data_IF_827690122638
#
_entry.id   IF_827690122638
#
_cell.length_a   1.000
_cell.length_b   1.000
_cell.length_c   1.000
_cell.angle_alpha   90.00
_cell.angle_beta   90.00
_cell.angle_gamma   90.00
#
_symmetry.space_group_name_H-M   'P 1'
#
loop_
_entity.id
_entity.type
_entity.pdbx_description
1 polymer ?
#
# COMPACT_ATOMS: atom_id res chain seq x y z
N UNK A 1 3.04 16.19 -60.98
CA UNK A 1 3.18 14.95 -60.07
C UNK A 1 4.09 15.46 -58.76
N UNK A 2 3.14 15.75 -57.96
CA UNK A 2 3.91 16.57 -56.65
C UNK A 2 3.51 15.15 -55.50
N UNK A 3 4.49 14.56 -54.96
CA UNK A 3 4.42 13.90 -53.97
C UNK A 3 4.56 14.42 -52.74
N UNK A 4 3.18 14.48 -51.81
CA UNK A 4 3.01 14.73 -50.59
C UNK A 4 3.72 13.53 -49.71
N UNK A 5 4.95 13.98 -48.58
CA UNK A 5 5.22 13.06 -47.82
C UNK A 5 4.26 13.53 -46.53
N UNK A 6 3.78 12.72 -45.85
CA UNK A 6 3.05 12.56 -44.84
C UNK A 6 4.15 12.46 -43.93
N UNK A 7 4.47 13.43 -42.62
CA UNK A 7 5.04 13.32 -41.69
C UNK A 7 3.93 13.00 -40.49
N UNK A 8 3.62 11.94 -40.37
CA UNK A 8 3.31 11.32 -39.00
C UNK A 8 3.80 11.74 -37.92
N UNK A 9 3.35 12.54 -36.53
CA UNK A 9 3.91 12.84 -35.35
C UNK A 9 4.10 11.37 -34.49
N UNK A 10 5.17 10.76 -34.42
CA UNK A 10 5.20 10.18 -32.90
C UNK A 10 5.90 10.98 -31.56
N UNK A 11 5.16 11.44 -30.80
CA UNK A 11 5.60 12.84 -29.70
C UNK A 11 4.55 11.65 -28.43
N UNK A 12 3.87 10.65 -28.45
CA UNK A 12 3.07 10.38 -27.58
C UNK A 12 3.13 9.09 -26.48
N UNK A 13 4.47 8.69 -26.75
CA UNK A 13 4.65 6.91 -25.54
C UNK A 13 5.77 7.85 -24.66
N UNK A 14 7.01 8.57 -24.97
CA UNK A 14 8.04 9.02 -23.96
C UNK A 14 8.16 9.39 -22.66
N UNK A 15 6.98 10.13 -22.22
CA UNK A 15 6.41 10.41 -20.21
C UNK A 15 6.68 9.51 -19.80
N UNK A 16 5.44 8.32 -19.87
CA UNK A 16 5.42 7.48 -18.67
C UNK A 16 6.55 6.41 -18.52
N UNK A 17 7.22 6.41 -19.44
CA UNK A 17 8.70 5.40 -19.18
C UNK A 17 9.93 6.03 -18.99
N UNK A 18 9.73 7.53 -18.65
CA UNK A 18 10.76 8.66 -18.21
C UNK A 18 10.53 8.28 -16.36
N UNK A 19 8.88 8.88 -16.23
CA UNK A 19 8.99 8.53 -14.91
C UNK A 19 9.26 7.36 -14.29
N UNK A 20 8.96 6.32 -15.03
CA UNK A 20 9.14 5.00 -14.44
C UNK A 20 10.81 4.92 -13.95
N UNK A 21 11.27 5.30 -15.01
CA UNK A 21 13.01 5.51 -15.03
C UNK A 21 13.52 5.90 -13.82
N UNK A 22 12.83 6.88 -13.61
CA UNK A 22 13.35 7.82 -12.47
C UNK A 22 12.80 7.65 -11.16
N UNK A 23 11.55 6.68 -11.06
CA UNK A 23 11.45 6.07 -10.25
C UNK A 23 12.51 5.07 -9.22
N UNK A 24 12.79 4.12 -10.76
CA UNK A 24 13.98 3.00 -10.65
C UNK A 24 15.60 3.51 -9.82
N UNK A 25 15.52 4.70 -9.81
CA UNK A 25 16.58 5.71 -9.93
C UNK A 25 16.82 5.85 -8.15
N UNK A 26 15.91 6.09 -7.68
CA UNK A 26 15.86 6.62 -6.40
C UNK A 26 15.94 5.45 -5.30
N UNK A 27 16.73 5.66 -4.05
CA UNK A 27 17.42 4.33 -3.34
C UNK A 27 15.97 4.15 -2.64
N UNK A 28 15.81 3.22 -1.90
CA UNK A 28 15.12 2.31 -0.66
C UNK A 28 15.68 3.22 0.59
N UNK A 29 15.26 3.20 1.66
CA UNK A 29 15.45 4.06 3.13
C UNK A 29 16.94 2.95 3.13
N UNK A 30 16.92 1.68 3.31
CA UNK A 30 17.62 0.96 3.57
C UNK A 30 19.14 0.99 2.83
N UNK A 31 18.65 1.05 0.92
CA UNK A 31 20.02 1.47 0.67
C UNK A 31 20.92 2.57 1.09
N UNK A 32 20.20 3.67 1.62
CA UNK A 32 21.30 4.96 2.47
C UNK A 32 21.88 4.34 3.10
N UNK A 33 21.50 3.50 4.54
CA UNK A 33 21.72 3.06 5.44
C UNK A 33 21.53 2.87 6.77
N UNK A 34 19.98 3.09 6.22
CA UNK A 34 18.23 3.35 7.15
C UNK A 34 17.88 1.91 7.68
N UNK A 35 18.28 0.93 8.89
CA UNK A 35 18.12 -0.33 9.14
C UNK A 35 16.75 0.19 10.40
N UNK A 36 15.83 -0.39 9.83
CA UNK A 36 14.52 0.00 10.84
C UNK A 36 14.32 -1.58 11.59
N UNK A 37 14.55 -1.77 12.43
CA UNK A 37 14.18 -2.78 13.59
C UNK A 37 15.66 -3.79 13.58
N UNK A 38 15.34 -5.21 13.98
CA UNK A 38 16.45 -6.08 14.13
C UNK A 38 16.11 -7.31 13.61
N UNK A 39 14.38 -7.58 12.83
CA UNK A 39 14.75 -8.46 12.08
C UNK A 39 15.08 -8.54 10.84
N UNK A 40 15.94 -9.51 9.98
CA UNK A 40 16.32 -9.66 8.89
C UNK A 40 15.07 -9.79 7.57
N UNK A 41 15.32 -8.95 6.79
CA UNK A 41 14.49 -9.01 5.56
C UNK A 41 14.62 -10.37 4.98
N UNK A 42 13.39 -10.23 4.20
CA UNK A 42 13.33 -11.71 2.58
C UNK A 42 14.15 -11.15 1.66
N UNK A 43 14.47 -11.67 0.62
CA UNK A 43 15.37 -11.30 -0.79
C UNK A 43 14.80 -9.78 -0.90
N UNK A 44 13.26 -10.14 -1.45
CA UNK A 44 13.35 -8.93 -2.13
C UNK A 44 12.87 -7.45 -1.21
N UNK A 45 13.07 -8.34 0.23
CA UNK A 45 12.47 -6.85 1.16
C UNK A 45 11.07 -6.66 0.51
N UNK A 46 10.01 -7.28 0.56
CA UNK A 46 8.77 -7.25 -0.01
C UNK A 46 7.77 -8.39 0.12
N UNK A 47 6.13 -7.49 0.55
CA UNK A 47 5.12 -8.50 0.49
C UNK A 47 5.29 -9.67 -0.27
N UNK A 48 6.06 -9.98 -1.30
CA UNK A 48 6.37 -10.97 -2.46
C UNK A 48 6.83 -12.08 -2.13
N UNK A 49 8.02 -11.68 -0.40
CA UNK A 49 8.99 -13.08 0.25
C UNK A 49 7.91 -13.78 0.99
N UNK A 50 6.56 -13.44 1.61
CA UNK A 50 5.65 -14.38 1.61
C UNK A 50 5.28 -15.39 0.43
N UNK A 51 5.40 -16.56 0.73
CA UNK A 51 5.55 -17.20 -0.27
C UNK A 51 3.92 -17.35 -0.59
N UNK A 52 4.11 -17.47 -2.37
CA UNK A 52 2.91 -17.13 -3.17
C UNK A 52 1.82 -16.17 -3.12
N UNK A 53 2.35 -14.75 -2.09
CA UNK A 53 1.84 -13.84 -2.70
C UNK A 53 2.57 -12.99 -4.26
N UNK A 54 1.25 -12.68 -4.45
CA UNK A 54 1.47 -11.96 -5.89
C UNK A 54 1.03 -10.42 -5.56
N UNK A 55 1.68 -9.31 -6.60
CA UNK A 55 1.65 -8.23 -6.48
C UNK A 55 1.46 -7.74 -7.90
N UNK A 56 0.08 -6.89 -8.48
CA UNK A 56 0.62 -6.61 -9.78
C UNK A 56 -0.11 -5.03 -10.15
N UNK A 57 0.47 -3.87 -11.13
CA UNK A 57 -0.10 -2.60 -11.06
C UNK A 57 -0.76 -1.91 -12.20
N UNK A 58 -0.95 -1.25 -12.29
CA UNK A 58 -1.53 -0.15 -13.59
C UNK A 58 -1.87 0.70 -13.07
N UNK A 59 -0.75 1.46 -13.36
CA UNK A 59 -0.76 3.62 -13.72
C UNK A 59 -1.31 3.94 -14.56
N UNK A 60 -2.61 4.28 -14.07
CA UNK A 60 -3.01 5.62 -15.20
C UNK A 60 -3.05 7.11 -15.04
N UNK A 61 -2.43 7.65 -16.04
CA UNK A 61 -2.02 9.51 -16.02
C UNK A 61 -2.28 9.43 -17.66
N UNK A 62 -2.79 10.74 -17.98
CA UNK A 62 -2.62 11.75 -19.09
C UNK A 62 -2.15 12.53 -19.40
N UNK A 63 -1.16 12.74 -18.23
CA UNK A 63 0.00 13.97 -18.66
C UNK A 63 -0.88 15.20 -18.03
N UNK A 64 -1.78 15.22 -17.92
CA UNK A 64 -3.05 16.85 -17.85
C UNK A 64 -3.61 16.41 -16.13
N UNK A 65 -4.31 15.95 -15.81
CA UNK A 65 -5.60 16.07 -14.41
C UNK A 65 -5.75 14.72 -14.04
N UNK A 66 -5.07 13.59 -14.72
CA UNK A 66 -5.49 12.08 -14.16
C UNK A 66 -3.83 11.43 -13.74
N UNK A 67 -3.72 10.89 -12.42
CA UNK A 67 -3.19 10.51 -11.85
C UNK A 67 -3.28 9.50 -10.67
N UNK A 68 -3.35 8.27 -11.12
CA UNK A 68 -4.23 7.79 -10.02
C UNK A 68 -3.66 6.22 -10.87
N UNK A 69 -4.38 4.90 -9.92
CA UNK A 69 -3.95 3.51 -10.57
C UNK A 69 -4.52 2.58 -9.78
N UNK A 70 -4.53 1.07 -10.36
CA UNK A 70 -4.81 0.01 -9.71
C UNK A 70 -3.77 -0.75 -9.06
N UNK A 71 -3.80 -0.88 -7.92
CA UNK A 71 -2.84 -1.93 -7.36
C UNK A 71 -3.66 -3.66 -6.99
N UNK A 72 -2.63 -5.03 -7.07
CA UNK A 72 -3.67 -5.70 -6.96
C UNK A 72 -2.74 -6.32 -5.88
N UNK A 73 -3.25 -7.30 -4.82
CA UNK A 73 -2.61 -8.55 -4.15
C UNK A 73 -3.28 -9.44 -4.32
N UNK A 74 -2.55 -10.88 -4.40
CA UNK A 74 -3.25 -11.78 -4.55
C UNK A 74 -2.38 -12.60 -3.75
N UNK A 75 -3.25 -13.64 -3.02
CA UNK A 75 -2.43 -13.83 -1.88
C UNK A 75 -2.07 -15.60 -1.92
N UNK A 76 -2.42 -16.17 -3.60
CA UNK A 76 -2.13 -17.04 -3.76
C UNK A 76 -1.96 -16.95 -5.51
N UNK A 77 -1.30 -17.84 -6.12
CA UNK A 77 -1.47 -17.99 -7.76
C UNK A 77 -3.49 -18.91 -7.93
N UNK A 78 -3.66 -19.30 -7.31
CA UNK A 78 -4.82 -19.79 -7.61
C UNK A 78 -6.22 -19.55 -7.37
N UNK A 79 -7.18 -19.94 -7.35
CA UNK A 79 -8.79 -18.90 -7.28
C UNK A 79 -8.95 -18.91 -6.02
N UNK A 80 -8.68 -17.69 -5.56
CA UNK A 80 -8.97 -17.32 -4.36
C UNK A 80 -10.36 -17.51 -3.51
N UNK A 81 -11.74 -17.82 -4.21
CA UNK A 81 -12.46 -17.98 -3.81
C UNK A 81 -12.86 -19.63 -3.57
N UNK A 82 -12.01 -20.62 -4.26
CA UNK A 82 -11.93 -21.99 -4.00
C UNK A 82 -11.11 -22.65 -3.10
N UNK A 83 -9.99 -21.82 -3.21
CA UNK A 83 -8.83 -21.94 -1.81
C UNK A 83 -8.91 -20.60 -0.84
N UNK A 84 -9.73 -20.11 -0.29
CA UNK A 84 -9.78 -18.91 0.59
C UNK A 84 -8.57 -19.08 1.85
N UNK A 85 -8.33 -18.11 1.88
CA UNK A 85 -7.35 -17.53 3.23
C UNK A 85 -7.91 -16.96 4.41
N UNK A 86 -7.60 -17.76 5.32
CA UNK A 86 -7.74 -16.39 6.63
C UNK A 86 -7.34 -15.34 6.67
N UNK A 87 -8.29 -14.01 7.37
CA UNK A 87 -8.03 -13.03 7.06
C UNK A 87 -8.68 -11.90 8.09
N UNK A 88 -8.49 -10.77 8.60
CA UNK A 88 -8.80 -10.56 9.64
C UNK A 88 -8.50 -8.52 9.09
N UNK A 89 -9.56 -7.47 9.48
CA UNK A 89 -9.13 -6.20 9.26
C UNK A 89 -9.10 -4.98 10.27
N UNK A 90 -8.25 -4.94 10.49
CA UNK A 90 -8.32 -3.32 11.70
C UNK A 90 -8.61 -2.05 11.39
N UNK A 91 -9.49 -1.21 12.06
CA UNK A 91 -9.70 0.00 11.65
C UNK A 91 -8.77 0.85 12.51
N UNK A 92 -7.73 1.63 11.93
CA UNK A 92 -7.28 2.46 13.20
C UNK A 92 -7.89 3.87 13.05
N UNK A 93 -8.05 4.20 12.22
CA UNK A 93 -9.33 5.62 11.76
C UNK A 93 -10.42 5.05 10.54
N UNK A 94 -11.70 5.40 10.43
CA UNK A 94 -12.76 4.89 9.65
C UNK A 94 -13.19 5.79 8.85
N UNK A 95 -12.46 7.04 8.44
CA UNK A 95 -12.82 8.38 7.37
C UNK A 95 -12.40 7.66 5.98
N UNK A 96 -12.97 6.54 5.33
CA UNK A 96 -12.77 5.96 4.10
C UNK A 96 -13.40 4.81 3.56
N UNK A 97 -13.34 4.53 2.91
CA UNK A 97 -13.89 3.02 2.21
C UNK A 97 -13.00 1.80 1.90
N UNK A 98 -13.58 0.92 2.92
CA UNK A 98 -13.09 -0.47 2.48
C UNK A 98 -14.22 -1.44 2.40
N UNK A 99 -14.53 -2.22 0.65
CA UNK A 99 -15.73 -2.50 0.16
C UNK A 99 -15.14 -4.22 0.83
N UNK A 100 -15.82 -4.72 0.93
CA UNK A 100 -15.51 -6.40 1.56
C UNK A 100 -15.38 -6.40 2.97
N UNK A 101 -15.33 -5.25 3.66
CA UNK A 101 -15.09 -5.60 5.46
C UNK A 101 -15.89 -6.11 6.34
N UNK A 102 -17.37 -6.46 6.25
CA UNK A 102 -18.30 -6.85 7.08
C UNK A 102 -17.84 -7.98 6.81
N UNK A 103 -17.57 -9.34 5.68
CA UNK A 103 -17.63 -10.40 5.78
C UNK A 103 -16.27 -10.70 6.09
N UNK A 104 -15.07 -9.74 6.11
CA UNK A 104 -13.98 -10.78 6.11
C UNK A 104 -13.63 -10.21 8.17
N UNK A 105 -14.51 -9.62 8.21
CA UNK A 105 -14.63 -9.37 9.72
C UNK A 105 -15.35 -10.53 10.66
N UNK A 106 -16.74 -10.64 9.68
CA UNK A 106 -17.82 -12.02 10.40
C UNK A 106 -17.42 -13.07 9.98
N UNK A 107 -16.45 -13.55 8.39
CA UNK A 107 -16.07 -15.06 8.25
C UNK A 107 -14.89 -14.93 8.87
N UNK A 108 -14.09 -14.30 9.04
CA UNK A 108 -12.86 -14.61 9.19
C UNK A 108 -11.50 -15.22 7.91
N UNK A 109 -12.14 -14.53 6.73
CA UNK A 109 -11.87 -15.12 5.15
C UNK A 109 -11.78 -14.42 4.31
N UNK A 110 -11.00 -14.29 3.22
CA UNK A 110 -10.66 -13.64 2.15
C UNK A 110 -10.86 -14.54 0.74
N UNK A 111 -12.00 -14.34 -0.01
CA UNK A 111 -12.26 -15.06 -1.19
C UNK A 111 -11.95 -14.38 -2.55
N UNK A 112 -11.63 -13.15 -2.63
CA UNK A 112 -11.10 -12.85 -3.66
C UNK A 112 -9.65 -11.64 -3.78
N UNK A 113 -8.96 -11.73 -4.57
CA UNK A 113 -7.64 -10.79 -4.58
C UNK A 113 -7.72 -9.44 -3.87
N UNK A 114 -6.84 -8.69 -2.97
CA UNK A 114 -7.39 -7.41 -2.77
C UNK A 114 -6.87 -6.04 -3.43
N UNK A 115 -7.83 -4.97 -3.68
CA UNK A 115 -7.33 -4.53 -4.54
C UNK A 115 -7.13 -3.15 -3.66
N UNK A 116 -6.37 -2.29 -4.31
CA UNK A 116 -6.20 -0.67 -3.82
C UNK A 116 -6.09 0.28 -4.96
N UNK A 117 -7.14 0.99 -5.21
CA UNK A 117 -7.08 2.54 -5.71
C UNK A 117 -7.47 4.12 -5.35
N UNK A 118 -8.33 4.97 -6.18
CA UNK A 118 -8.24 5.93 -5.64
C UNK A 118 -9.92 5.79 -5.33
N UNK A 119 -10.43 6.91 -4.13
CA UNK A 119 -11.58 7.07 -3.22
C UNK A 119 -12.56 6.68 -3.79
N UNK A 120 -12.83 7.49 -5.14
CA UNK A 120 -14.48 7.21 -5.88
C UNK A 120 -14.24 6.31 -6.95
N UNK A 121 -13.25 5.17 -7.15
CA UNK A 121 -12.68 4.36 -8.02
C UNK A 121 -13.06 2.77 -7.32
N UNK A 122 -13.48 3.03 -5.94
CA UNK A 122 -13.77 1.73 -5.48
C UNK A 122 -15.08 0.82 -6.03
N UNK A 123 -15.91 1.66 -6.79
CA UNK A 123 -16.92 0.92 -6.95
C UNK A 123 -16.81 0.33 -8.46
N UNK A 124 -16.23 0.90 -9.16
CA UNK A 124 -15.58 0.27 -10.85
C UNK A 124 -14.32 -0.57 -10.31
N UNK A 125 -13.80 -0.61 -9.64
CA UNK A 125 -12.50 -1.66 -9.08
C UNK A 125 -13.41 -2.95 -8.74
N UNK A 126 -14.21 -2.69 -7.93
CA UNK A 126 -15.06 -3.69 -7.47
C UNK A 126 -15.76 -4.19 -8.49
N UNK A 127 -16.40 -4.10 -9.11
CA UNK A 127 -17.44 -4.90 -10.38
C UNK A 127 -16.40 -5.25 -11.09
N UNK A 128 -15.62 -4.50 -12.34
CA UNK A 128 -14.60 -5.36 -12.61
C UNK A 128 -14.17 -6.49 -12.71
N UNK A 129 -13.40 -6.21 -11.13
CA UNK A 129 -12.74 -7.78 -9.75
C UNK A 129 -14.23 -8.96 -10.34
N UNK A 130 -15.41 -8.60 -9.72
CA UNK A 130 -16.52 -9.48 -9.80
C UNK A 130 -16.24 -10.17 -11.25
N UNK A 131 -16.83 -9.45 -12.28
CA UNK A 131 -16.36 -10.00 -13.49
C UNK A 131 -15.44 -10.36 -14.10
N UNK A 132 -14.03 -10.37 -13.90
CA UNK A 132 -12.66 -11.20 -13.70
C UNK A 132 -12.98 -12.14 -13.06
N UNK A 133 -13.44 -12.14 -11.83
CA UNK A 133 -13.57 -13.79 -10.84
C UNK A 133 -14.43 -14.45 -11.25
N UNK A 134 -15.93 -14.07 -12.00
CA UNK A 134 -16.76 -15.12 -12.32
C UNK A 134 -16.32 -15.57 -13.63
N UNK A 135 -15.57 -14.88 -14.63
CA UNK A 135 -14.94 -15.74 -15.70
C UNK A 135 -13.62 -16.46 -15.38
N UNK A 136 -12.93 -16.88 -13.97
CA UNK A 136 -12.28 -18.02 -13.28
C UNK A 136 -12.90 -19.16 -13.22
N UNK A 137 -11.90 -20.36 -13.51
CA UNK A 137 -12.48 -21.87 -13.69
C UNK A 137 -12.78 -22.15 -12.20
N UNK A 138 -14.17 -23.05 -12.48
CA UNK A 138 -14.93 -23.35 -11.18
C UNK A 138 -16.04 -22.24 -10.51
N UNK A 139 -15.92 -20.55 -11.52
CA UNK A 139 -16.89 -19.90 -10.48
C UNK A 139 -18.31 -19.76 -11.43
N UNK A 140 -18.64 -21.21 -12.48
CA UNK A 140 -19.53 -21.13 -13.42
C UNK A 140 -20.87 -21.51 -12.15
N UNK A 141 -20.76 -21.87 -11.32
CA UNK A 141 -21.77 -21.76 -10.21
C UNK A 141 -21.84 -21.00 -9.21
N UNK A 142 -21.26 -19.98 -8.78
CA UNK A 142 -21.06 -18.89 -8.18
C UNK A 142 -22.06 -17.85 -8.32
N UNK A 143 -22.50 -17.82 -6.97
CA UNK A 143 -24.19 -16.62 -6.90
C UNK A 143 -23.61 -15.37 -6.32
N UNK A 144 -22.48 -15.56 -5.43
CA UNK A 144 -22.20 -14.40 -4.68
C UNK A 144 -20.76 -14.46 -4.31
N UNK A 145 -20.49 -13.26 -4.67
CA UNK A 145 -18.82 -12.98 -4.34
C UNK A 145 -18.40 -11.54 -3.84
N UNK A 146 -17.69 -11.53 -2.43
CA UNK A 146 -17.43 -10.28 -1.91
C UNK A 146 -16.38 -9.49 -2.50
N UNK A 147 -16.47 -8.81 -3.07
CA UNK A 147 -15.18 -7.93 -3.49
C UNK A 147 -14.45 -7.34 -2.28
N UNK A 148 -12.79 -7.25 -1.85
CA UNK A 148 -12.27 -6.67 -0.98
C UNK A 148 -11.61 -5.42 -2.08
N UNK A 149 -11.81 -3.93 -1.90
CA UNK A 149 -11.57 -2.74 -2.13
C UNK A 149 -10.82 -2.00 -1.23
N UNK A 150 -9.71 -1.33 -0.84
CA UNK A 150 -9.41 -0.38 0.04
C UNK A 150 -9.02 1.12 -1.21
N UNK A 151 -8.99 2.07 -0.39
CA UNK A 151 -8.70 3.49 -1.14
C UNK A 151 -7.75 4.02 -0.29
N UNK A 152 -7.35 5.24 -1.05
CA UNK A 152 -7.00 6.68 -0.50
C UNK A 152 -7.79 7.40 -1.55
N UNK A 153 -7.59 9.06 -1.14
CA UNK A 153 -7.96 10.26 -1.41
C UNK A 153 -6.74 10.56 -2.43
N UNK A 154 -6.64 10.67 -3.51
CA UNK A 154 -5.62 11.16 -4.34
C UNK A 154 -6.00 12.41 -5.25
N UNK A 155 -7.38 13.21 -4.88
CA UNK A 155 -7.61 14.13 -5.62
C UNK A 155 -6.53 15.69 -5.74
N UNK A 156 -6.04 15.71 -5.12
CA UNK A 156 -4.97 16.43 -5.12
C UNK A 156 -4.20 17.03 -6.20
N UNK A 157 -3.89 15.42 -6.97
CA UNK A 157 -2.76 15.34 -8.52
C UNK A 157 -3.96 14.52 -9.36
N UNK A 158 -5.51 13.78 -8.75
CA UNK A 158 -5.54 13.29 -10.09
C UNK A 158 -7.60 14.01 -9.65
N UNK A 159 -8.26 14.18 -10.85
CA UNK A 159 -9.18 14.65 -11.61
C UNK A 159 -9.79 13.62 -10.62
N UNK A 160 -10.29 13.20 -9.33
CA UNK A 160 -10.66 12.33 -8.81
C UNK A 160 -12.51 11.91 -9.34
N UNK A 161 -13.10 13.27 -8.94
CA UNK A 161 -14.41 13.23 -9.84
C UNK A 161 -15.10 12.45 -11.32
N UNK A 162 -13.54 12.60 -12.35
CA UNK A 162 -14.15 11.53 -13.67
C UNK A 162 -13.90 10.24 -13.31
N UNK A 163 -13.33 9.50 -12.27
CA UNK A 163 -13.47 8.32 -11.90
C UNK A 163 -12.87 7.46 -12.92
N UNK A 164 -11.46 7.61 -13.26
CA UNK A 164 -10.77 7.70 -14.46
C UNK A 164 -10.95 6.01 -14.19
N UNK A 165 -11.00 5.10 -13.32
CA UNK A 165 -10.81 3.84 -13.24
C UNK A 165 -11.45 3.00 -14.03
N UNK A 166 -11.42 2.40 -15.25
CA UNK A 166 -12.11 1.08 -16.29
C UNK A 166 -11.29 0.03 -16.09
N UNK A 167 -12.69 -1.64 -16.27
CA UNK A 167 -12.26 -2.63 -16.28
C UNK A 167 -10.70 -3.53 -16.38
N UNK A 168 -10.50 -2.51 -18.03
CA UNK A 168 -9.42 -3.24 -18.35
C UNK A 168 -7.89 -2.56 -17.31
N UNK A 169 -7.94 -1.83 -16.58
CA UNK A 169 -7.22 -0.96 -15.56
C UNK A 169 -7.00 -2.30 -14.42
N UNK A 170 -7.93 -2.65 -14.37
CA UNK A 170 -8.08 -3.75 -12.91
C UNK A 170 -7.63 -5.04 -13.56
N UNK A 171 -8.55 -5.61 -14.74
CA UNK A 171 -7.60 -6.83 -15.53
C UNK A 171 -6.42 -6.73 -15.69
N UNK A 172 -5.79 -5.62 -15.93
CA UNK A 172 -4.00 -5.45 -16.49
C UNK A 172 -3.26 -5.58 -14.74
N UNK A 173 -3.77 -5.10 -13.75
CA UNK A 173 -3.25 -5.14 -12.53
C UNK A 173 -2.92 -6.56 -11.96
N UNK A 174 -4.48 -7.12 -12.09
CA UNK A 174 -4.31 -8.32 -11.79
C UNK A 174 -3.62 -9.44 -12.64
N UNK A 175 -3.73 -9.80 -13.83
CA UNK A 175 -2.79 -10.19 -15.24
C UNK A 175 -1.60 -9.99 -14.80
N UNK A 176 -1.03 -8.74 -14.55
CA UNK A 176 0.61 -8.38 -14.29
C UNK A 176 1.24 -9.28 -12.82
N UNK A 177 0.35 -9.57 -12.52
CA UNK A 177 0.54 -9.89 -10.87
C UNK A 177 1.81 -11.12 -11.14
N UNK A 178 2.66 -10.29 -10.12
CA UNK A 178 4.26 -11.40 -9.90
C UNK A 178 4.37 -11.73 -8.23
N UNK A 179 5.12 -12.44 -8.11
CA UNK A 179 6.01 -12.62 -7.08
C UNK A 179 7.28 -12.59 -6.47
N UNK A 180 7.75 -11.66 -7.94
CA UNK A 180 9.08 -11.17 -8.07
C UNK A 180 9.03 -9.50 -6.70
N UNK A 181 10.27 -8.78 -7.21
CA UNK A 181 10.39 -7.32 -6.77
C UNK A 181 9.67 -6.80 -7.33
N UNK A 182 8.81 -5.79 -6.06
CA UNK A 182 7.64 -5.10 -5.90
C UNK A 182 7.51 -3.32 -6.69
N UNK A 183 7.36 -3.18 -7.50
CA UNK A 183 7.34 -1.93 -7.63
C UNK A 183 7.31 -0.99 -6.65
N UNK A 184 7.68 0.31 -6.38
CA UNK A 184 7.65 1.34 -5.43
C UNK A 184 7.40 2.68 -5.70
N UNK A 185 7.04 3.60 -5.09
CA UNK A 185 6.61 5.13 -5.15
C UNK A 185 5.45 5.17 -5.87
N UNK A 186 5.63 6.03 -6.82
CA UNK A 186 4.54 6.98 -8.11
C UNK A 186 4.09 5.66 -9.51
N UNK A 187 3.64 4.16 -8.70
CA UNK A 187 3.16 3.19 -9.49
C UNK A 187 1.75 3.12 -8.97
N UNK A 188 0.84 2.36 -10.29
CA UNK A 188 -0.61 1.94 -8.98
C UNK A 188 -1.72 2.80 -8.49
N UNK A 189 -2.17 2.37 -7.30
CA UNK A 189 -2.84 2.97 -6.37
C UNK A 189 -2.13 3.74 -6.03
N UNK A 190 -0.40 4.21 -5.95
CA UNK A 190 -0.23 4.99 -5.36
C UNK A 190 0.77 6.20 -6.34
N UNK A 191 0.36 6.15 -7.36
CA UNK A 191 0.35 7.29 -8.30
C UNK A 191 -0.05 8.95 -7.99
N UNK A 192 -1.11 8.85 -7.52
CA UNK A 192 -1.64 10.40 -7.10
C UNK A 192 -1.45 10.55 -5.61
N UNK A 193 -0.96 9.97 -5.02
CA UNK A 193 -0.89 9.87 -3.38
C UNK A 193 -0.14 11.20 -2.43
N UNK A 194 -0.19 11.41 -1.54
CA UNK A 194 0.53 12.56 -0.83
C UNK A 194 0.66 12.01 0.49
N UNK A 195 1.97 11.49 1.22
CA UNK A 195 2.02 11.41 2.62
C UNK A 195 3.31 12.62 2.99
N UNK A 196 2.76 13.00 4.01
CA UNK A 196 3.48 14.46 5.50
C UNK A 196 3.82 15.67 4.51
N UNK A 197 2.90 15.93 3.25
CA UNK A 197 2.94 16.73 2.33
C UNK A 197 4.21 16.72 0.98
N UNK A 198 4.09 15.79 1.24
CA UNK A 198 5.61 15.21 0.18
C UNK A 198 4.80 14.15 -1.06
N UNK A 199 5.48 13.84 -2.40
CA UNK A 199 4.85 12.87 -2.72
C UNK A 199 4.87 11.70 -1.85
N UNK A 200 3.71 10.70 -1.94
CA UNK A 200 3.26 9.11 -1.04
C UNK A 200 3.42 8.46 -2.71
N UNK A 201 3.18 7.01 -2.00
CA UNK A 201 3.43 5.85 -3.01
C UNK A 201 3.16 4.67 -2.71
N UNK A 202 3.15 3.20 -3.31
CA UNK A 202 3.36 2.11 -2.57
C UNK A 202 4.88 2.28 -2.00
N UNK A 203 4.64 1.19 -1.20
CA UNK A 203 6.08 0.75 -0.35
C UNK A 203 5.88 -0.37 0.22
N UNK A 204 6.92 -1.49 0.31
CA UNK A 204 7.01 -2.44 0.48
C UNK A 204 7.66 -2.84 1.69
N UNK A 205 8.15 -4.15 2.29
CA UNK A 205 9.14 -4.69 3.38
C UNK A 205 8.46 -5.97 3.67
N UNK A 206 9.48 -7.03 3.87
CA UNK A 206 9.80 -7.83 5.15
C UNK A 206 10.11 -7.85 5.54
N UNK A 207 10.05 -9.11 6.56
CA UNK A 207 10.89 -9.73 7.63
C UNK A 207 10.45 -11.34 8.27
N UNK A 208 12.20 -11.62 7.82
CA UNK A 208 12.14 -13.05 8.31
C UNK A 208 12.58 -13.55 9.56
N UNK A 209 11.38 -14.01 10.34
CA UNK A 209 11.79 -14.23 11.88
C UNK A 209 13.10 -15.83 11.75
N UNK A 210 13.92 -15.53 12.99
CA UNK A 210 14.79 -16.83 13.27
C UNK A 210 13.85 -18.13 13.80
N UNK A 211 15.05 -19.06 13.13
CA UNK A 211 14.03 -20.29 13.60
C UNK A 211 13.77 -20.38 14.81
N UNK A 212 14.62 -19.97 15.56
CA UNK A 212 13.99 -19.93 16.78
C UNK A 212 12.30 -19.19 17.24
N UNK A 213 11.99 -18.40 16.69
CA UNK A 213 10.79 -17.69 16.57
C UNK A 213 10.15 -18.07 15.71
N UNK A 214 10.15 -19.68 15.18
CA UNK A 214 9.31 -20.13 13.93
C UNK A 214 9.81 -19.96 12.38
N UNK A 215 10.63 -18.87 11.91
CA UNK A 215 11.47 -19.05 10.53
C UNK A 215 10.01 -18.51 9.94
N UNK A 216 8.99 -17.86 10.49
CA UNK A 216 8.10 -17.20 9.69
C UNK A 216 8.19 -15.57 8.61
N UNK A 217 7.67 -15.49 7.86
CA UNK A 217 8.20 -14.44 6.91
C UNK A 217 6.70 -13.28 7.02
N UNK A 218 6.63 -12.53 7.28
CA UNK A 218 6.02 -11.06 7.58
C UNK A 218 6.33 -10.38 6.41
N UNK A 219 5.37 -9.79 5.37
CA UNK A 219 5.47 -9.36 4.56
C UNK A 219 4.51 -8.43 4.42
N UNK A 220 4.78 -6.39 4.05
CA UNK A 220 3.59 -5.54 3.99
C UNK A 220 3.93 -4.61 2.93
N UNK A 221 2.46 -4.23 2.46
CA UNK A 221 2.50 -3.43 1.35
C UNK A 221 1.57 -1.90 1.67
N UNK A 222 1.92 -0.82 1.52
CA UNK A 222 1.20 0.03 1.96
C UNK A 222 0.85 1.14 0.43
N UNK A 223 -0.04 1.57 0.61
CA UNK A 223 -0.90 2.82 -0.36
C UNK A 223 -0.57 4.26 0.81
N UNK A 224 0.89 4.89 0.73
CA UNK A 224 0.58 5.72 1.44
C UNK A 224 -0.09 7.56 1.14
N UNK A 225 -0.73 8.01 1.53
CA UNK A 225 -1.71 9.05 1.66
C UNK A 225 -1.99 10.00 2.74
N UNK A 226 -1.22 10.25 3.81
CA UNK A 226 -1.53 10.74 5.28
C UNK A 226 -0.55 12.14 5.48
N UNK A 227 -1.16 12.52 6.26
CA UNK A 227 -0.35 13.90 7.07
C UNK A 227 0.49 13.17 8.20
N UNK A 228 0.95 14.45 9.17
CA UNK A 228 1.75 13.86 10.54
C UNK A 228 3.31 14.47 10.47
N UNK A 229 4.06 14.42 11.44
CA UNK A 229 5.49 14.35 11.95
C UNK A 229 6.05 13.81 11.52
N UNK A 230 6.84 13.80 10.26
CA UNK A 230 7.58 12.66 9.57
C UNK A 230 8.84 12.59 10.32
N UNK A 231 9.04 11.65 10.65
CA UNK A 231 9.76 11.14 11.68
C UNK A 231 10.94 9.46 10.66
N UNK A 232 12.23 9.48 10.77
CA UNK A 232 12.50 8.47 10.64
C UNK A 232 13.67 8.03 11.24
N UNK A 233 13.49 6.55 11.39
CA UNK A 233 14.09 5.98 12.68
C UNK A 233 14.47 7.01 13.81
N UNK A 234 13.32 7.77 14.35
CA UNK A 234 13.50 8.67 15.32
C UNK A 234 13.80 10.07 15.19
N UNK A 235 14.39 10.57 13.78
CA UNK A 235 15.26 11.75 13.52
C UNK A 235 13.62 12.59 12.89
N UNK A 236 13.48 13.90 13.49
CA UNK A 236 12.71 14.46 13.54
C UNK A 236 12.57 15.31 12.25
N UNK A 237 12.85 14.41 10.87
CA UNK A 237 13.06 14.92 9.62
C UNK A 237 11.58 16.14 9.05
N UNK A 238 10.46 15.71 9.34
CA UNK A 238 9.40 16.98 8.92
C UNK A 238 9.33 18.09 9.70
N UNK A 239 10.09 18.42 10.84
CA UNK A 239 10.85 19.49 11.53
C UNK A 239 10.83 20.22 11.18
N UNK A 240 12.49 19.57 11.09
CA UNK A 240 13.87 19.96 10.46
C UNK A 240 13.53 20.40 8.79
N UNK A 241 12.60 20.15 8.05
CA UNK A 241 12.73 20.06 7.17
C UNK A 241 11.67 21.38 6.82
N UNK A 242 11.28 21.72 7.73
CA UNK A 242 10.16 22.70 7.56
C UNK A 242 8.25 22.44 7.47
N UNK A 243 8.47 21.50 7.70
CA UNK A 243 6.84 20.81 6.78
C UNK A 243 6.44 19.55 7.81
N UNK A 244 5.35 19.94 8.71
CA UNK A 244 4.98 19.02 9.51
C UNK A 244 3.28 19.83 9.90
N UNK A 245 2.63 18.72 10.44
CA UNK A 245 1.43 19.05 10.26
C UNK A 245 1.06 19.95 11.39
N UNK A 246 0.16 21.10 11.68
CA UNK A 246 0.37 21.91 12.73
C UNK A 246 1.34 23.19 12.78
N UNK A 247 2.33 23.39 11.60
CA UNK A 247 3.34 23.87 11.49
C UNK A 247 2.87 25.27 11.94
N UNK A 248 2.11 25.82 11.53
CA UNK A 248 1.45 27.72 11.18
C UNK A 248 0.66 27.63 12.82
N UNK A 249 0.00 26.87 13.12
CA UNK A 249 -0.69 27.37 14.61
C UNK A 249 0.44 27.10 15.57
N UNK A 250 1.60 26.23 15.57
CA UNK A 250 2.62 26.44 17.11
C UNK A 250 3.26 27.55 16.59
N UNK A 251 3.45 27.71 15.32
CA UNK A 251 4.48 28.77 15.06
C UNK A 251 4.48 30.49 15.24
N UNK A 252 3.06 30.40 15.76
CA UNK A 252 2.80 31.82 16.13
C UNK A 252 2.47 32.91 15.20
N UNK A 253 2.42 32.56 13.96
CA UNK A 253 2.32 33.47 12.78
C UNK A 253 0.59 34.21 12.93
N UNK A 254 0.78 35.39 13.10
CA UNK A 254 -0.23 36.30 12.91
C UNK A 254 -1.06 35.98 12.15
N UNK A 255 -0.40 35.93 10.67
CA UNK A 255 -1.61 35.22 9.52
C UNK A 255 -1.96 34.45 9.00
N UNK A 256 -2.22 33.60 9.90
CA UNK A 256 -2.69 32.47 10.31
C UNK A 256 -4.44 32.33 9.64
N UNK A 257 -4.29 31.86 8.62
CA UNK A 257 -5.48 31.12 7.88
C UNK A 257 -6.39 29.86 8.45
N UNK A 258 -6.96 30.09 9.11
CA UNK A 258 -7.51 28.72 9.51
C UNK A 258 -8.14 27.88 8.24
N UNK A 259 -8.41 28.56 7.39
CA UNK A 259 -9.28 27.89 6.06
C UNK A 259 -8.31 27.10 5.35
N UNK A 260 -6.69 27.75 5.37
CA UNK A 260 -5.36 27.24 4.50
C UNK A 260 -5.08 25.62 5.13
N UNK A 261 -5.34 25.26 6.20
CA UNK A 261 -5.13 23.67 7.06
C UNK A 261 -5.84 23.00 7.30
N UNK A 262 -6.63 23.27 6.85
CA UNK A 262 -8.09 22.32 7.00
C UNK A 262 -8.06 20.88 6.15
N UNK A 263 -6.98 20.88 5.38
CA UNK A 263 -6.83 19.67 4.38
C UNK A 263 -6.32 18.16 5.68
N UNK A 264 -7.46 18.24 6.27
CA UNK A 264 -6.57 16.47 6.97
C UNK A 264 -6.94 15.56 6.31
N UNK A 265 -6.74 15.37 5.34
CA UNK A 265 -6.97 14.43 4.26
C UNK A 265 -6.15 13.54 4.10
N UNK A 266 -6.25 12.57 4.78
CA UNK A 266 -5.30 11.76 4.60
C UNK A 266 -5.98 9.95 4.63
N UNK A 267 -5.64 8.95 4.14
CA UNK A 267 -5.50 7.46 4.60
C UNK A 267 -4.06 6.62 4.08
N UNK A 268 -4.34 5.49 4.91
CA UNK A 268 -3.62 4.72 4.29
C UNK A 268 -4.20 3.50 4.36
N UNK A 269 -3.85 2.55 2.84
CA UNK A 269 -4.03 1.34 3.39
C UNK A 269 -2.60 -0.11 3.59
N UNK A 270 -2.66 -0.65 4.67
CA UNK A 270 -2.00 -1.24 4.72
C UNK A 270 -2.16 -2.90 4.83
N UNK A 271 -1.65 -3.56 3.72
CA UNK A 271 -1.57 -5.04 3.66
C UNK A 271 -0.38 -5.83 4.17
N UNK A 272 -1.00 -6.44 4.95
CA UNK A 272 0.31 -7.47 6.25
C UNK A 272 -0.17 -9.06 5.65
N UNK A 273 1.16 -9.24 4.91
CA UNK A 273 1.13 -11.71 4.86
C UNK A 273 2.04 -12.06 5.63
N UNK A 274 1.53 -13.41 5.52
CA UNK A 274 2.01 -13.69 6.54
C UNK A 274 2.15 -15.63 6.68
N UNK A 275 3.58 -16.73 6.20
CA UNK A 275 3.20 -18.03 6.16
C UNK A 275 3.30 -18.83 7.37
N UNK A 276 3.01 -17.94 8.46
CA UNK A 276 2.36 -18.22 10.00
C UNK A 276 1.52 -18.81 9.80
N UNK A 277 0.98 -19.95 10.34
CA UNK A 277 -0.57 -20.76 10.52
C UNK A 277 -1.27 -19.97 11.33
N UNK A 278 -2.14 -18.99 11.03
CA UNK A 278 -2.67 -18.13 12.14
C UNK A 278 -3.97 -17.87 11.56
N UNK A 279 -4.95 -18.44 12.78
CA UNK A 279 -6.89 -17.87 12.64
C UNK A 279 -6.88 -16.37 12.19
N UNK A 280 -7.63 -16.36 11.86
CA UNK A 280 -8.26 -14.93 11.82
C UNK A 280 -8.35 -13.82 13.13
N UNK A 281 -8.64 -14.31 14.36
CA UNK A 281 -8.48 -13.69 15.47
C UNK A 281 -7.06 -13.38 15.52
N UNK A 282 -5.92 -14.72 15.60
CA UNK A 282 -4.48 -14.16 15.22
C UNK A 282 -4.30 -13.17 14.20
N UNK A 283 -4.60 -13.25 13.15
CA UNK A 283 -4.49 -12.04 12.21
C UNK A 283 -5.17 -10.54 12.55
N UNK A 284 -5.80 -10.30 13.50
CA UNK A 284 -6.65 -8.63 13.71
C UNK A 284 -5.61 -8.77 14.79
N UNK A 285 -5.22 -9.52 15.52
CA UNK A 285 -3.73 -9.16 16.48
C UNK A 285 -2.55 -8.66 15.85
N UNK A 286 -2.42 -9.27 14.38
CA UNK A 286 -1.40 -8.96 13.96
C UNK A 286 -1.55 -7.74 12.93
N UNK A 287 -2.84 -7.34 12.14
CA UNK A 287 -3.06 -6.08 11.91
C UNK A 287 -3.01 -4.99 12.42
N UNK A 288 -3.32 -4.97 14.33
CA UNK A 288 -3.40 -3.90 14.77
C UNK A 288 -1.76 -3.12 15.18
N UNK A 289 -1.03 -4.30 15.17
CA UNK A 289 0.64 -3.89 14.91
C UNK A 289 1.08 -2.98 13.78
N UNK A 290 0.32 -3.18 12.99
CA UNK A 290 0.53 -2.21 11.49
C UNK A 290 0.33 -0.69 11.90
N UNK A 291 -0.29 -0.48 12.35
CA UNK A 291 -0.86 0.79 13.50
C UNK A 291 0.37 1.61 14.20
N UNK A 292 1.04 0.68 15.12
CA UNK A 292 1.96 0.68 15.34
C UNK A 292 2.99 1.27 14.72
N UNK A 293 3.18 0.23 13.98
CA UNK A 293 4.44 1.06 12.80
C UNK A 293 4.17 2.19 11.97
N UNK A 294 2.98 2.79 11.51
CA UNK A 294 2.32 3.82 10.79
C UNK A 294 2.52 4.99 12.42
N UNK A 295 2.86 4.85 13.52
CA UNK A 295 3.15 5.52 14.36
C UNK A 295 4.15 5.84 14.76
N UNK A 296 5.15 4.97 14.98
CA UNK A 296 6.63 4.89 14.14
C UNK A 296 7.10 6.31 13.45
N UNK A 297 6.42 6.78 12.35
CA UNK A 297 6.88 7.32 10.79
C UNK A 297 6.71 8.91 11.27
N UNK A 298 5.44 9.03 12.66
CA UNK A 298 4.85 10.18 12.90
C UNK A 298 3.97 10.80 12.56
N UNK A 299 2.88 9.66 11.68
CA UNK A 299 1.40 9.86 11.79
C UNK A 299 0.60 9.47 13.16
N UNK A 300 -0.71 10.41 13.40
CA UNK A 300 -1.34 10.44 14.35
C UNK A 300 -2.49 10.30 14.15
N UNK A 301 -2.96 9.41 12.69
CA UNK A 301 -4.33 8.98 12.42
C UNK A 301 -5.29 9.81 12.53
N UNK A 302 -5.32 11.35 11.83
CA UNK A 302 -6.40 12.07 11.85
C UNK A 302 -7.44 12.03 11.59
N UNK A 303 -8.49 12.80 11.97
CA UNK A 303 -10.11 12.59 11.94
C UNK A 303 -10.03 12.01 10.24
N UNK A 304 -9.50 12.90 9.69
CA UNK A 304 -9.89 13.23 8.48
C UNK A 304 -9.31 11.92 7.45
N UNK A 305 -8.97 10.91 7.96
CA UNK A 305 -8.07 9.55 7.86
C UNK A 305 -8.73 8.49 7.61
N UNK A 306 -8.50 7.48 6.80
CA UNK A 306 -8.90 6.14 6.54
C UNK A 306 -8.18 5.47 6.37
N UNK A 307 -7.79 4.79 7.45
CA UNK A 307 -6.47 4.16 8.12
C UNK A 307 -6.72 2.71 8.28
N UNK A 308 -6.73 1.71 7.63
CA UNK A 308 -7.13 0.36 7.24
C UNK A 308 -6.20 -0.82 7.44
N UNK A 309 -6.34 -1.73 7.87
CA UNK A 309 -4.85 -2.77 7.97
C UNK A 309 -6.10 -4.07 7.44
N UNK A 310 -5.16 -4.64 6.49
CA UNK A 310 -6.12 -6.17 5.69
C UNK A 310 -4.87 -7.09 6.20
N UNK A 311 -4.58 -7.80 6.89
CA UNK A 311 -3.96 -8.92 7.61
C UNK A 311 -4.26 -10.84 6.73
N UNK A 312 -3.38 -11.41 6.30
CA UNK A 312 -3.83 -12.68 5.33
C UNK A 312 -3.03 -13.45 5.69
N UNK A 313 -3.10 -14.74 6.16
CA UNK A 313 -2.14 -16.07 6.10
C UNK A 313 -2.26 -17.02 4.99
N UNK A 314 -1.17 -17.17 4.70
CA UNK A 314 -0.98 -17.98 3.17
C UNK A 314 -0.53 -19.26 3.35
N UNK A 315 -0.41 -19.78 4.85
CA UNK A 315 -0.11 -21.16 5.33
C UNK A 315 -1.14 -22.38 4.60
N UNK A 316 -0.62 -23.23 3.97
CA UNK A 316 -1.90 -24.56 3.67
C UNK A 316 -2.99 -25.13 4.84
N UNK A 317 -2.37 -25.10 6.27
CA UNK A 317 -2.71 -25.48 6.94
C UNK A 317 -3.84 -24.76 7.44
N UNK A 318 -4.04 -23.71 7.06
CA UNK A 318 -5.30 -22.70 7.58
C UNK A 318 -6.39 -22.46 6.26
N UNK A 319 -5.86 -23.04 5.01
CA UNK A 319 -7.07 -22.32 3.95
C UNK A 319 -8.29 -22.83 4.29
N UNK A 320 -9.03 -22.30 3.59
CA UNK A 320 -10.55 -22.63 3.93
C UNK A 320 -11.08 -23.04 2.83
N UNK A 321 -12.01 -24.12 2.59
CA UNK A 321 -12.02 -24.60 1.56
C UNK A 321 -13.84 -24.89 1.20
N UNK A 322 -14.51 -24.82 0.17
CA UNK A 322 -15.71 -24.39 -0.28
C UNK A 322 -16.68 -25.36 0.28
N UNK A 323 -15.96 -26.22 0.52
CA UNK A 323 -16.79 -27.94 1.07
C UNK A 323 -17.63 -27.73 2.25
N UNK A 324 -18.72 -28.36 2.30
CA UNK A 324 -19.13 -28.22 3.89
C UNK A 324 -18.44 -29.45 4.78
N UNK A 325 -19.42 -28.99 6.14
CA UNK A 325 -18.47 -30.34 7.30
C UNK A 325 -17.83 -29.51 8.18
N UNK A 326 -17.01 -30.21 9.20
CA UNK A 326 -16.30 -29.70 10.44
C UNK A 326 -15.17 -29.34 9.40
N UNK A 327 -14.32 -28.37 9.65
CA UNK A 327 -13.08 -28.67 9.55
C UNK A 327 -11.96 -28.36 10.73
N UNK A 328 -10.69 -28.76 10.85
CA UNK A 328 -9.58 -28.64 11.08
C UNK A 328 -8.32 -27.81 10.76
N UNK A 329 -8.05 -26.70 11.44
CA UNK A 329 -7.20 -25.42 11.28
C UNK A 329 -6.20 -25.55 12.00
N UNK A 330 -4.50 -25.57 11.30
CA UNK A 330 -3.86 -24.90 12.57
C UNK A 330 -4.19 -23.37 12.99
N UNK A 331 -3.23 -23.29 14.27
CA UNK A 331 -3.42 -21.93 14.81
C UNK A 331 -2.08 -21.74 15.91
N UNK A 332 -1.07 -20.98 15.15
CA UNK A 332 -0.25 -20.40 16.08
C UNK A 332 -0.79 -20.41 17.43
N UNK A 333 -0.48 -20.90 18.63
CA UNK A 333 -0.15 -20.71 20.45
C UNK A 333 0.04 -19.15 20.47
N UNK A 334 -0.74 -18.22 21.44
CA UNK A 334 -0.57 -17.16 21.90
C UNK A 334 1.17 -16.78 22.54
N UNK A 335 1.52 -17.78 22.74
CA UNK A 335 2.81 -17.36 23.23
C UNK A 335 4.14 -17.32 22.07
N UNK A 336 3.94 -17.64 21.14
CA UNK A 336 4.31 -17.51 20.14
C UNK A 336 4.35 -16.62 19.01
N UNK A 337 3.31 -15.45 19.38
CA UNK A 337 2.96 -14.18 18.51
C UNK A 337 3.94 -13.40 18.27
N UNK A 338 4.75 -13.18 19.63
CA UNK A 338 5.81 -11.82 20.00
C UNK A 338 6.75 -11.38 18.54
N UNK A 339 6.98 -12.19 18.12
CA UNK A 339 7.73 -12.40 17.40
C UNK A 339 7.40 -11.80 15.25
N UNK A 340 6.34 -12.31 15.16
CA UNK A 340 5.18 -12.13 14.52
C UNK A 340 4.58 -10.30 14.20
N UNK A 341 4.70 -10.12 15.88
CA UNK A 341 4.49 -8.36 16.06
C UNK A 341 5.09 -7.52 15.78
N UNK A 342 6.33 -8.06 16.14
CA UNK A 342 7.67 -6.84 15.66
C UNK A 342 8.05 -6.75 14.98
N UNK A 343 7.98 -8.02 13.74
CA UNK A 343 8.04 -8.37 12.68
C UNK A 343 7.11 -7.13 11.53
N UNK A 344 5.50 -7.18 11.72
CA UNK A 344 4.82 -6.28 11.48
C UNK A 344 5.07 -5.24 11.69
N UNK A 345 5.42 -4.37 12.67
CA UNK A 345 6.24 -3.09 13.29
C UNK A 345 7.13 -2.72 11.87
N UNK A 346 8.06 -3.39 11.85
CA UNK A 346 9.34 -3.07 11.22
C UNK A 346 9.29 -2.71 10.11
N UNK A 347 8.29 -3.59 9.88
CA UNK A 347 7.46 -4.05 7.59
C UNK A 347 6.71 -3.04 7.64
N UNK A 348 6.00 -2.55 8.35
CA UNK A 348 5.35 -1.39 8.05
C UNK A 348 5.94 0.22 7.62
N UNK A 349 6.79 0.20 9.20
CA UNK A 349 7.49 1.91 9.27
C UNK A 349 8.49 1.82 7.84
N UNK A 350 9.08 0.33 7.80
CA UNK A 350 9.88 0.68 6.26
C UNK A 350 9.03 0.72 5.53
N UNK A 351 8.31 -0.35 4.93
CA UNK A 351 7.02 0.43 3.79
C UNK A 351 6.78 1.52 3.58
N UNK A 352 6.53 2.28 4.71
CA UNK A 352 6.01 3.74 4.19
C UNK A 352 7.17 4.59 4.20
N UNK A 353 8.39 4.45 5.21
CA UNK A 353 9.35 4.68 4.72
C UNK A 353 10.08 4.70 3.26
N UNK A 354 9.82 3.96 2.32
CA UNK A 354 10.14 3.12 0.89
C UNK A 354 9.06 3.64 0.35
N UNK A 355 8.02 3.87 0.27
CA UNK A 355 6.81 4.59 -0.75
C UNK A 355 7.02 6.54 -0.62
N UNK A 356 8.02 7.18 0.44
CA UNK A 356 8.51 8.27 0.46
C UNK A 356 10.03 8.33 -0.46
N UNK A 357 10.79 7.52 -0.03
CA UNK A 357 12.12 7.80 -0.67
C UNK A 357 11.95 6.93 -2.26
N UNK A 358 11.51 6.39 -2.90
CA UNK A 358 10.96 6.15 -4.43
C UNK A 358 10.21 7.28 -4.78
N UNK A 359 9.47 7.98 -4.32
CA UNK A 359 8.41 8.45 -5.29
C UNK A 359 9.36 10.13 -6.22
N UNK A 360 8.89 10.38 -6.64
CA UNK A 360 9.32 11.28 -7.78
C UNK A 360 8.30 12.51 -7.56
N UNK A 361 8.97 13.84 -7.61
CA UNK A 361 7.96 14.72 -7.98
C UNK A 361 6.54 14.24 -8.57
N UNK A 362 5.87 15.23 -9.02
CA UNK A 362 4.63 14.86 -9.66
C UNK A 362 3.51 16.53 -10.39
N UNK A 363 3.69 16.92 -11.32
CA UNK A 363 2.79 17.75 -11.93
C UNK A 363 1.54 16.95 -12.03
N UNK A 364 0.04 16.93 -11.81
CA UNK A 364 -0.62 16.89 -12.32
C UNK A 364 -2.13 17.73 -11.91
N UNK A 365 -3.81 17.78 -12.57
CA UNK A 365 -4.44 18.02 -12.13
C UNK A 365 -4.05 19.68 -11.64
N UNK A 366 -3.15 20.21 -12.30
CA UNK A 366 -2.55 21.62 -11.68
C UNK A 366 -1.91 21.94 -10.82
N UNK A 367 -1.20 20.82 -9.49
CA UNK A 367 -0.44 21.50 -8.71
C UNK A 367 0.50 19.92 -8.83
N UNK A 368 1.78 20.46 -8.48
CA UNK A 368 2.87 19.72 -8.18
C UNK A 368 2.99 19.63 -6.55
N UNK A 369 3.59 18.52 -6.65
CA UNK A 369 3.85 17.38 -4.98
C UNK A 369 5.61 17.37 -4.83
N UNK A 370 6.09 17.77 -4.65
CA UNK A 370 7.42 17.51 -4.49
C UNK A 370 8.03 16.00 -3.91
N UNK A 371 8.40 15.12 -4.48
CA UNK A 371 9.33 14.20 -3.79
C UNK A 371 10.08 14.33 -2.40
N UNK A 372 10.31 13.79 -1.72
CA UNK A 372 10.96 13.44 -0.48
C UNK A 372 12.46 14.21 -0.83
N UNK A 373 13.03 15.37 -0.33
CA UNK A 373 14.36 15.96 -0.47
C UNK A 373 15.05 15.20 -0.19
N UNK A 374 15.90 14.00 -0.66
CA UNK A 374 16.72 13.14 -0.05
C UNK A 374 17.75 13.27 0.50
N UNK A 375 18.44 14.44 -0.16
CA UNK A 375 20.02 15.46 0.05
C UNK A 375 20.35 15.91 1.76
N UNK A 376 18.85 16.66 2.18
CA UNK A 376 18.95 17.31 2.82
C UNK A 376 18.27 16.28 3.91
N UNK A 377 17.10 15.39 3.60
CA UNK A 377 16.72 14.02 4.75
C UNK A 377 17.62 13.12 4.87
N UNK A 378 19.20 13.26 4.20
CA UNK A 378 20.00 12.23 4.83
C UNK A 378 21.91 13.03 5.30
N UNK A 379 21.30 14.03 5.26
CA UNK A 379 21.86 15.22 6.04
C UNK A 379 21.33 14.95 7.76
N UNK A 380 19.92 15.09 7.57
CA UNK A 380 19.56 15.26 9.07
C UNK A 380 19.44 13.78 9.53
N UNK A 381 19.31 12.71 8.74
CA UNK A 381 19.38 11.62 9.30
C UNK A 381 20.80 11.00 9.76
N UNK A 382 22.01 11.44 9.10
CA UNK A 382 23.43 11.36 9.89
C UNK A 382 23.63 12.62 11.42
N UNK A 383 23.18 13.80 11.11
CA UNK A 383 23.31 14.41 12.54
C UNK A 383 22.55 13.64 13.92
N UNK A 384 21.48 12.84 13.44
CA UNK A 384 20.46 12.55 14.44
C UNK A 384 21.17 11.15 14.61
N UNK A 385 21.82 10.35 14.26
CA UNK A 385 23.01 8.86 13.86
C UNK A 385 21.91 7.95 13.54
N UNK A 386 20.55 8.62 12.81
CA UNK A 386 19.90 7.00 11.92
C UNK A 386 20.38 6.76 10.93
N UNK A 387 21.49 6.84 10.32
CA UNK A 387 21.99 6.02 9.07
C UNK A 387 23.65 5.50 9.92
N UNK A 388 23.82 4.32 9.62
CA UNK A 388 25.18 3.26 10.56
C UNK A 388 26.20 3.66 9.28
#
# INVERSE_FOLDING_TARGET
>A
MRVRVLILSLLSVLIPAALAAQSSERPRVRDVGVVVGVMPTGEHNAITDVAGVRVGHTTVSDGASIQTGVTAILPHPGNAYMSRVPAAIHVGNGYGKLLGVTQVRELGELETPILLTCTLCVWKAADAMVEWMLEQRGMEQVRSLNALVGETNDGGLNDIRSRPIEPHHVVAALESATDGPVEEGVVGAGAGTVAFGWKGGIGTSSRVLPQSLGGYTVGVLVQSNFGGILQIAGAPVGVELGQYAFAQQVGRDEDYDPQADVQEWGSIMMVVATDAPLSDRNLERLARRAVMGLSRTGSYASNGSGDYVIAFSTANGVRRSTTGGPHTYDDLSNGNMSGLFEATIEATEESIYNSLFKAVSVTSNGRTVDALPLEETLEILRRYGAIR
#
